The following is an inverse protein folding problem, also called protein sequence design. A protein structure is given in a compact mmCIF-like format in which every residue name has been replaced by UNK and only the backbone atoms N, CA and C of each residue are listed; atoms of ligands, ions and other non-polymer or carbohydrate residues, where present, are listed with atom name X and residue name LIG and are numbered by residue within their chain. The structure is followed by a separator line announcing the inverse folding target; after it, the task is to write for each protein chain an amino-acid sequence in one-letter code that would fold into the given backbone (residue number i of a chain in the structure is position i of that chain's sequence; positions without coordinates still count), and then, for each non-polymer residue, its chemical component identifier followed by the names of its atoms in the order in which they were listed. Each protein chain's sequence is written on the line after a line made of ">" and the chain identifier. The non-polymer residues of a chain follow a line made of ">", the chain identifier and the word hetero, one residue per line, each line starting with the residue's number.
data_IF_491694210275
#
_entry.id   IF_491694210275
#
_cell.length_a   1.000
_cell.length_b   1.000
_cell.length_c   1.000
_cell.angle_alpha   90.00
_cell.angle_beta   90.00
_cell.angle_gamma   90.00
#
_symmetry.space_group_name_H-M   'P 1'
#
loop_
_entity.id
_entity.type
_entity.pdbx_description
1 polymer ?
#
# COMPACT_ATOMS: atom_id res chain seq x y z
N UNK A 1 -3.88 1.78 88.71
CA UNK A 1 -3.00 0.32 88.09
C UNK A 1 -4.60 0.16 87.42
N UNK A 2 -5.29 0.36 86.10
CA UNK A 2 -4.53 -0.29 85.10
C UNK A 2 -5.93 -0.86 84.61
N UNK A 3 -7.12 -0.40 83.77
CA UNK A 3 -7.67 -1.36 82.45
C UNK A 3 -9.06 -1.08 82.53
N UNK A 4 -9.71 -0.89 81.50
CA UNK A 4 -9.27 -0.71 79.69
C UNK A 4 -10.85 -0.33 79.12
N UNK A 5 -10.99 0.82 78.65
CA UNK A 5 -12.40 1.24 77.73
C UNK A 5 -12.25 0.83 76.34
N UNK A 6 -12.88 0.63 75.98
CA UNK A 6 -13.20 -0.93 74.92
C UNK A 6 -14.00 0.34 74.15
N UNK A 7 -13.70 1.32 73.01
CA UNK A 7 -14.61 2.11 72.35
C UNK A 7 -14.12 1.26 70.77
N UNK A 8 -15.53 1.24 70.55
CA UNK A 8 -15.52 0.62 69.26
C UNK A 8 -15.77 1.83 67.85
N UNK A 9 -14.88 1.72 67.21
CA UNK A 9 -14.62 2.56 66.49
C UNK A 9 -14.98 1.94 65.24
N UNK A 10 -16.11 2.50 65.05
CA UNK A 10 -16.64 2.57 63.56
C UNK A 10 -16.17 3.33 62.64
N UNK A 11 -15.23 2.23 61.41
CA UNK A 11 -14.27 2.61 60.40
C UNK A 11 -15.58 2.57 59.24
N UNK A 12 -15.83 3.65 58.62
CA UNK A 12 -16.76 3.72 57.41
C UNK A 12 -15.29 3.62 56.50
N UNK A 13 -15.17 3.00 55.74
CA UNK A 13 -14.67 3.03 54.46
C UNK A 13 -14.94 4.00 53.17
N UNK A 14 -14.43 5.11 53.56
CA UNK A 14 -14.94 5.52 51.88
C UNK A 14 -13.80 5.06 50.46
N UNK A 15 -14.84 3.84 50.24
CA UNK A 15 -14.13 3.14 48.67
C UNK A 15 -14.48 4.83 47.63
N UNK A 16 -13.39 5.52 47.24
CA UNK A 16 -13.97 5.80 45.92
C UNK A 16 -14.76 5.10 45.16
N UNK A 17 -15.29 5.21 44.65
CA UNK A 17 -15.90 5.06 43.47
C UNK A 17 -14.99 5.31 41.75
N UNK A 18 -13.92 4.75 41.80
CA UNK A 18 -13.17 5.07 40.77
C UNK A 18 -13.87 4.39 39.14
N UNK A 19 -15.21 5.51 38.78
CA UNK A 19 -15.61 5.12 37.50
C UNK A 19 -14.75 4.70 37.07
N UNK A 20 -13.91 3.80 36.51
CA UNK A 20 -13.41 3.14 35.11
C UNK A 20 -14.80 3.86 33.97
N UNK A 21 -14.01 4.90 33.46
CA UNK A 21 -14.91 5.38 32.34
C UNK A 21 -14.28 4.42 31.41
N UNK A 22 -15.17 3.46 31.04
CA UNK A 22 -15.14 2.24 29.96
C UNK A 22 -15.41 3.04 28.65
N UNK A 23 -14.41 4.09 28.83
CA UNK A 23 -14.37 5.03 27.13
C UNK A 23 -14.17 3.67 26.03
N UNK A 24 -15.00 3.40 25.19
CA UNK A 24 -15.03 2.58 24.36
C UNK A 24 -13.56 3.49 23.54
N UNK A 25 -12.99 2.53 23.31
CA UNK A 25 -11.59 3.29 22.29
C UNK A 25 -11.84 3.48 20.90
N UNK A 26 -13.08 2.99 20.53
CA UNK A 26 -13.60 3.81 19.43
C UNK A 26 -14.89 4.13 19.11
N UNK A 27 -14.88 5.38 19.02
CA UNK A 27 -15.87 6.22 18.93
C UNK A 27 -15.80 7.32 18.13
N UNK A 28 -15.93 8.19 17.08
CA UNK A 28 -16.49 8.87 16.36
C UNK A 28 -16.79 9.96 16.71
N UNK A 29 -16.21 11.21 16.33
CA UNK A 29 -16.63 12.39 16.49
C UNK A 29 -17.11 12.80 15.15
N UNK A 30 -18.10 13.51 15.05
CA UNK A 30 -19.46 13.67 14.28
C UNK A 30 -19.39 15.30 14.10
N UNK A 31 -19.13 15.75 12.89
CA UNK A 31 -19.60 16.94 12.69
C UNK A 31 -21.12 17.38 12.83
N UNK A 32 -21.48 18.76 13.35
CA UNK A 32 -22.36 19.65 12.69
C UNK A 32 -23.74 19.47 11.94
N UNK A 33 -22.44 19.14 10.82
CA UNK A 33 -23.33 19.22 9.44
C UNK A 33 -24.02 18.20 9.27
N UNK A 34 -23.67 16.72 9.84
CA UNK A 34 -24.39 15.75 9.60
C UNK A 34 -25.76 15.70 10.77
N UNK A 35 -26.93 15.40 9.42
CA UNK A 35 -28.22 15.01 9.95
C UNK A 35 -28.50 13.99 11.02
N UNK A 36 -28.11 13.95 12.41
CA UNK A 36 -28.24 12.84 13.53
C UNK A 36 -29.98 12.45 13.54
N UNK A 37 -31.03 13.50 12.75
CA UNK A 37 -32.38 12.96 12.99
C UNK A 37 -32.82 12.37 12.00
N UNK A 38 -31.69 11.42 10.72
CA UNK A 38 -32.29 10.76 9.90
C UNK A 38 -31.76 9.44 10.54
N UNK A 39 -32.61 8.55 10.41
CA UNK A 39 -32.82 7.12 10.76
C UNK A 39 -31.56 6.43 10.01
N UNK A 40 -31.57 6.54 8.88
CA UNK A 40 -30.66 6.14 7.90
C UNK A 40 -29.41 6.71 7.90
N UNK A 41 -28.99 7.58 8.45
CA UNK A 41 -27.43 8.44 7.85
C UNK A 41 -27.54 7.63 9.70
N UNK A 42 -27.73 7.48 11.12
CA UNK A 42 -27.60 7.27 12.34
C UNK A 42 -27.06 5.56 11.84
N UNK A 43 -27.72 4.85 10.89
CA UNK A 43 -27.33 3.09 10.46
C UNK A 43 -25.82 3.59 9.88
N UNK A 44 -25.75 4.09 9.04
CA UNK A 44 -24.65 4.08 8.53
C UNK A 44 -23.54 4.77 9.08
N UNK A 45 -23.83 5.64 10.23
CA UNK A 45 -22.60 5.87 11.30
C UNK A 45 -22.29 4.63 11.85
N UNK A 46 -23.16 4.10 12.42
CA UNK A 46 -23.16 3.02 13.25
C UNK A 46 -22.48 1.81 12.49
N UNK A 47 -22.65 1.83 11.20
CA UNK A 47 -22.18 0.48 10.25
C UNK A 47 -20.33 0.77 10.61
N UNK A 48 -20.24 2.24 10.11
CA UNK A 48 -18.56 2.78 10.25
C UNK A 48 -18.21 2.37 10.86
N UNK A 49 -18.91 2.57 12.31
CA UNK A 49 -18.05 2.38 13.98
C UNK A 49 -17.73 0.81 14.18
N UNK A 50 -18.79 0.02 13.69
CA UNK A 50 -18.84 -1.54 13.94
C UNK A 50 -17.93 -2.15 13.05
N UNK A 51 -17.88 -1.33 11.67
CA UNK A 51 -16.35 -1.56 10.98
C UNK A 51 -15.29 -1.96 10.99
N UNK A 52 -15.08 -0.69 12.34
CA UNK A 52 -13.58 -0.31 12.73
C UNK A 52 -13.42 -1.80 14.08
N UNK A 53 -14.58 -1.74 14.57
CA UNK A 53 -14.61 -2.44 16.09
C UNK A 53 -14.28 -3.72 15.51
N UNK A 54 -15.10 -4.42 14.01
CA UNK A 54 -14.18 -5.41 13.86
C UNK A 54 -13.09 -6.00 13.52
N UNK A 55 -11.83 -4.79 13.58
CA UNK A 55 -10.42 -4.77 13.41
C UNK A 55 -10.51 -4.95 11.63
N UNK A 56 -10.54 -4.23 11.30
CA UNK A 56 -10.16 -4.50 9.29
C UNK A 56 -8.69 -4.37 8.89
N UNK A 57 -7.93 -4.10 9.80
CA UNK A 57 -6.64 -4.22 9.62
C UNK A 57 -6.35 -5.85 9.45
N UNK A 58 -6.58 -6.66 9.49
CA UNK A 58 -6.60 -8.13 8.58
C UNK A 58 -7.68 -8.35 7.38
N UNK A 59 -7.63 -9.34 6.78
CA UNK A 59 -7.96 -9.91 5.82
C UNK A 59 -8.64 -11.33 6.56
N UNK A 60 -10.72 -11.03 6.45
CA UNK A 60 -10.93 -11.96 6.85
C UNK A 60 -12.53 -11.60 6.45
N UNK A 61 -13.31 -12.53 6.38
CA UNK A 61 -14.93 -12.60 6.36
C UNK A 61 -15.41 -10.83 6.93
N UNK A 62 -15.53 -9.83 6.87
CA UNK A 62 -15.86 -9.00 7.52
C UNK A 62 -17.08 -8.78 7.13
N UNK A 63 -17.98 -8.92 8.12
CA UNK A 63 -20.02 -8.36 8.18
C UNK A 63 -19.92 -7.25 7.54
N UNK A 64 -19.32 -6.49 7.86
CA UNK A 64 -19.76 -4.89 7.61
C UNK A 64 -19.46 -4.64 5.96
N UNK A 65 -18.99 -5.49 4.73
CA UNK A 65 -18.23 -5.04 3.84
C UNK A 65 -19.90 -6.18 3.08
N UNK A 66 -19.95 -5.19 1.87
CA UNK A 66 -20.64 -6.56 0.23
C UNK A 66 -20.08 -7.38 0.48
N UNK A 67 -21.28 -8.33 -0.38
CA UNK A 67 -20.94 -9.89 -0.18
C UNK A 67 -20.26 -9.60 -1.58
N UNK A 68 -20.76 -8.89 -2.72
CA UNK A 68 -20.19 -9.42 -4.17
C UNK A 68 -18.30 -8.55 -4.24
N UNK A 69 -18.06 -7.90 -3.60
CA UNK A 69 -16.84 -7.25 -3.43
C UNK A 69 -16.12 -8.65 -3.00
N UNK A 70 -16.63 -8.95 -1.60
CA UNK A 70 -15.90 -10.15 -0.90
C UNK A 70 -15.63 -11.49 -1.63
N UNK A 71 -16.63 -11.48 -2.93
CA UNK A 71 -16.26 -12.72 -4.01
C UNK A 71 -15.78 -12.71 -4.86
N UNK A 72 -15.06 -11.12 -5.20
CA UNK A 72 -14.37 -10.91 -6.20
C UNK A 72 -12.90 -10.70 -5.59
N UNK A 73 -12.78 -10.25 -4.55
CA UNK A 73 -11.52 -9.99 -4.18
C UNK A 73 -11.09 -10.41 -2.80
N UNK A 74 -10.17 -11.36 -2.22
CA UNK A 74 -9.57 -11.59 -1.09
C UNK A 74 -9.75 -10.46 -0.15
N UNK A 75 -8.56 -9.11 -0.65
CA UNK A 75 -8.57 -7.90 0.18
C UNK A 75 -9.58 -6.73 -0.57
N UNK A 76 -11.28 -6.96 -0.11
CA UNK A 76 -11.96 -6.34 -0.40
C UNK A 76 -12.06 -4.92 0.02
N UNK A 77 -11.33 -4.05 1.04
CA UNK A 77 -11.21 -2.97 1.53
C UNK A 77 -10.30 -2.70 0.68
N UNK A 78 -10.03 -1.19 -0.16
CA UNK A 78 -9.09 -0.91 -0.99
C UNK A 78 -8.81 0.21 -0.46
N UNK A 79 -8.82 0.65 0.87
CA UNK A 79 -8.42 1.41 1.54
C UNK A 79 -7.42 0.93 2.51
N UNK A 80 -7.55 -0.51 2.76
CA UNK A 80 -7.15 -1.21 3.97
C UNK A 80 -5.82 -0.99 4.24
N UNK A 81 -4.96 -1.90 3.56
CA UNK A 81 -3.22 -1.61 2.88
C UNK A 81 -2.74 -0.50 2.94
N UNK A 82 -3.33 0.58 2.94
CA UNK A 82 -2.87 2.28 3.27
C UNK A 82 -2.76 2.60 4.70
N UNK A 83 -4.18 2.57 4.83
CA UNK A 83 -4.64 2.58 6.06
C UNK A 83 -3.79 1.92 7.72
N UNK A 84 -3.41 0.70 7.20
CA UNK A 84 -2.86 0.14 8.15
C UNK A 84 -1.19 0.04 7.88
N UNK A 85 -0.97 0.34 7.02
CA UNK A 85 0.55 0.50 6.67
C UNK A 85 1.55 0.78 8.48
N UNK A 86 2.60 0.16 8.12
CA UNK A 86 3.21 0.70 9.28
C UNK A 86 3.46 0.41 10.31
N UNK A 87 2.56 -1.18 10.83
CA UNK A 87 2.33 -1.47 12.09
C UNK A 87 0.72 -1.26 12.81
N UNK A 88 0.15 -0.21 12.07
CA UNK A 88 -1.23 0.48 12.75
C UNK A 88 -2.24 -0.76 12.67
N UNK A 89 -3.11 -0.65 13.38
CA UNK A 89 -3.95 -1.76 13.89
C UNK A 89 -5.00 -0.37 14.11
N UNK A 90 -6.44 -0.99 14.08
CA UNK A 90 -7.57 0.49 14.36
C UNK A 90 -7.71 0.62 15.50
N UNK A 91 -6.46 0.08 16.71
CA UNK A 91 -6.90 0.99 17.78
C UNK A 91 -6.28 2.13 18.06
N UNK A 92 -4.51 1.61 17.40
CA UNK A 92 -3.59 2.74 17.04
C UNK A 92 -3.82 3.73 16.69
N UNK A 93 -4.56 3.59 15.07
CA UNK A 93 -5.24 4.25 14.76
C UNK A 93 -6.24 5.77 15.07
N UNK A 94 -6.73 5.37 15.75
CA UNK A 94 -8.54 5.88 16.36
C UNK A 94 -7.67 6.78 17.31
N UNK A 95 -6.23 6.10 18.43
CA UNK A 95 -5.50 7.00 19.59
C UNK A 95 -4.92 7.84 18.84
N UNK A 96 -4.43 7.90 18.30
CA UNK A 96 -3.61 8.80 17.18
C UNK A 96 -3.66 9.70 16.25
N UNK A 97 -5.01 9.25 15.47
CA UNK A 97 -6.03 10.37 14.87
C UNK A 97 -7.00 9.63 14.97
N UNK A 98 -7.85 10.80 15.85
CA UNK A 98 -9.04 10.54 16.11
C UNK A 98 -9.58 11.03 15.06
N UNK A 99 -10.83 10.00 14.32
CA UNK A 99 -11.59 10.21 13.53
C UNK A 99 -13.04 10.59 13.67
N UNK A 100 -13.30 11.58 12.39
CA UNK A 100 -14.29 12.77 12.33
C UNK A 100 -14.85 12.79 11.38
N UNK A 101 -15.95 12.60 11.29
CA UNK A 101 -17.08 11.86 10.25
C UNK A 101 -17.73 13.22 9.38
N UNK A 102 -16.92 14.15 8.76
CA UNK A 102 -17.40 15.22 8.21
C UNK A 102 -18.50 15.39 7.45
N UNK A 103 -19.17 14.19 6.44
CA UNK A 103 -20.64 14.25 5.85
C UNK A 103 -21.00 12.58 5.50
N UNK A 104 -22.15 12.49 5.81
CA UNK A 104 -23.29 11.25 5.32
C UNK A 104 -24.03 11.89 4.39
N UNK A 105 -23.52 11.37 3.18
CA UNK A 105 -24.77 12.21 2.14
C UNK A 105 -25.04 10.99 1.39
N UNK A 106 -26.64 11.25 0.75
CA UNK A 106 -27.45 10.42 -0.35
C UNK A 106 -26.59 10.48 -1.66
N UNK A 107 -26.71 9.54 -2.23
CA UNK A 107 -25.73 9.11 -3.59
C UNK A 107 -26.79 8.20 -4.61
N UNK A 108 -27.85 8.81 -4.63
CA UNK A 108 -28.66 7.83 -5.63
C UNK A 108 -29.81 6.88 -4.43
N UNK A 109 -30.06 5.65 -4.41
CA UNK A 109 -30.16 4.97 -3.28
C UNK A 109 -28.91 4.54 -2.50
N UNK A 110 -28.22 4.98 -2.44
CA UNK A 110 -27.07 4.76 -2.00
C UNK A 110 -26.77 6.15 -0.95
N UNK A 111 -25.47 5.39 0.38
CA UNK A 111 -24.99 6.44 1.11
C UNK A 111 -23.69 6.36 0.65
N UNK A 112 -23.48 8.34 1.14
CA UNK A 112 -21.68 7.83 0.75
C UNK A 112 -20.96 8.79 2.36
N UNK A 113 -19.93 7.56 3.14
CA UNK A 113 -19.74 8.60 3.67
C UNK A 113 -18.30 8.95 3.88
N UNK A 114 -17.86 10.42 4.50
CA UNK A 114 -16.30 10.77 4.96
C UNK A 114 -16.25 10.98 6.02
N UNK A 115 -14.74 10.47 5.82
CA UNK A 115 -14.21 10.43 7.30
C UNK A 115 -13.04 10.60 7.51
N UNK A 116 -12.73 12.11 8.24
CA UNK A 116 -11.26 12.24 8.37
C UNK A 116 -10.70 11.92 9.60
N UNK A 117 -9.22 11.26 8.81
CA UNK A 117 -8.65 10.95 10.04
C UNK A 117 -7.39 12.05 10.55
N UNK A 118 -7.58 12.20 11.55
CA UNK A 118 -6.24 13.46 11.88
C UNK A 118 -5.41 13.41 12.92
N UNK A 119 -4.42 13.69 13.39
CA UNK A 119 -3.85 13.82 14.54
C UNK A 119 -4.32 15.34 15.54
N UNK A 120 -4.33 15.24 16.76
CA UNK A 120 -4.30 16.47 17.64
C UNK A 120 -2.68 17.27 17.73
N UNK A 121 -2.09 16.95 17.39
CA UNK A 121 -0.65 16.96 17.45
C UNK A 121 -0.75 18.71 17.06
N UNK A 122 0.17 19.35 17.15
CA UNK A 122 0.72 21.07 18.07
C UNK A 122 2.08 21.07 17.81
N UNK A 123 2.91 19.73 17.32
CA UNK A 123 4.32 20.12 17.24
C UNK A 123 4.70 20.23 15.81
N UNK A 124 5.05 21.37 15.33
CA UNK A 124 5.83 21.63 14.18
C UNK A 124 6.12 20.74 13.11
N UNK A 125 6.65 19.65 13.61
CA UNK A 125 7.79 18.72 13.07
C UNK A 125 6.97 17.49 12.71
N UNK A 126 5.62 17.44 13.48
CA UNK A 126 4.68 16.73 12.84
C UNK A 126 3.37 16.98 12.05
N UNK A 127 3.62 18.08 12.10
CA UNK A 127 2.55 19.06 11.56
C UNK A 127 2.02 18.43 9.88
N UNK A 128 3.75 18.29 9.01
CA UNK A 128 2.94 17.68 7.79
C UNK A 128 2.31 16.73 7.72
N UNK A 129 2.30 15.55 8.65
CA UNK A 129 1.78 14.15 8.65
C UNK A 129 -0.12 14.18 9.81
N UNK A 130 -0.30 15.60 10.01
CA UNK A 130 -1.31 15.77 11.26
C UNK A 130 -2.71 15.06 9.97
N UNK A 131 -2.60 15.22 9.37
CA UNK A 131 -4.07 14.24 8.31
C UNK A 131 -3.72 13.06 7.88
N UNK A 132 -4.06 12.12 8.45
CA UNK A 132 -2.94 10.55 7.58
C UNK A 132 -4.49 10.26 6.30
N UNK A 133 -5.46 10.02 6.73
CA UNK A 133 -6.28 10.54 5.44
C UNK A 133 -7.60 11.48 5.34
N UNK A 134 -8.24 10.99 4.63
CA UNK A 134 -10.25 11.68 4.35
C UNK A 134 -10.54 9.75 3.52
N UNK A 135 -10.93 9.02 4.66
CA UNK A 135 -11.34 7.86 3.85
C UNK A 135 -12.91 7.93 3.37
N UNK A 136 -13.38 7.55 2.15
CA UNK A 136 -14.64 7.77 1.83
C UNK A 136 -15.22 6.61 1.38
N UNK A 137 -16.03 5.99 1.67
CA UNK A 137 -16.73 4.62 1.08
C UNK A 137 -18.12 4.88 1.15
N UNK A 138 -18.41 3.97 0.00
CA UNK A 138 -20.06 3.93 -0.23
C UNK A 138 -21.15 2.92 1.03
N UNK A 139 -21.84 3.39 1.40
CA UNK A 139 -22.79 1.98 1.91
C UNK A 139 -23.93 2.00 1.07
N UNK A 140 -24.76 0.20 1.11
CA UNK A 140 -25.45 -0.17 -0.57
C UNK A 140 -26.23 -1.09 0.81
N UNK A 141 -27.47 -1.42 0.35
CA UNK A 141 -28.29 -1.97 1.37
C UNK A 141 -27.99 -3.38 0.87
N UNK A 142 -28.18 -4.61 0.94
CA UNK A 142 -27.98 -5.88 1.27
C UNK A 142 -29.09 -6.41 2.09
N UNK A 143 -30.65 -6.46 1.51
CA UNK A 143 -31.33 -7.04 2.08
C UNK A 143 -32.03 -5.56 3.21
N UNK A 144 -32.45 -5.85 4.14
CA UNK A 144 -32.38 -4.59 5.13
C UNK A 144 -31.82 -4.50 6.04
N UNK A 145 -30.33 -4.67 5.79
CA UNK A 145 -28.88 -4.28 6.36
C UNK A 145 -28.08 -2.82 5.31
N UNK A 146 -27.47 -2.33 5.80
CA UNK A 146 -26.52 -1.68 5.23
C UNK A 146 -24.98 -2.04 5.31
N UNK A 147 -24.63 -1.79 4.50
CA UNK A 147 -23.31 -2.53 3.79
C UNK A 147 -22.20 -1.68 3.11
N UNK A 148 -20.60 -1.59 3.34
CA UNK A 148 -19.74 -0.69 2.99
C UNK A 148 -19.63 -1.63 1.35
N UNK A 149 -19.09 -0.65 0.53
CA UNK A 149 -18.40 -1.07 -0.96
C UNK A 149 -17.64 0.25 -1.69
N UNK A 150 -16.68 -0.13 -2.16
CA UNK A 150 -15.53 0.47 -2.59
C UNK A 150 -16.23 1.87 -3.70
N UNK A 151 -15.80 3.01 -3.56
CA UNK A 151 -16.30 4.05 -4.56
C UNK A 151 -15.63 3.52 -6.06
N UNK A 152 -14.86 2.39 -7.06
CA UNK A 152 -14.45 2.61 -7.50
C UNK A 152 -15.44 1.91 -8.71
N UNK A 153 -16.49 1.32 -7.74
CA UNK A 153 -17.74 0.51 -8.55
C UNK A 153 -18.47 2.13 -9.11
N UNK A 154 -18.62 2.97 -8.51
CA UNK A 154 -19.47 4.17 -8.92
C UNK A 154 -18.42 4.89 -9.76
N UNK A 155 -17.63 5.19 -9.39
CA UNK A 155 -16.40 5.97 -10.31
C UNK A 155 -16.70 5.51 -11.61
N UNK A 156 -16.16 4.22 -11.55
CA UNK A 156 -16.42 3.89 -13.40
C UNK A 156 -17.11 3.21 -14.14
N UNK A 157 -18.55 3.79 -13.50
CA UNK A 157 -19.81 3.03 -14.57
C UNK A 157 -19.72 3.49 -15.85
N UNK A 158 -19.46 5.02 -15.70
CA UNK A 158 -19.08 5.85 -16.79
C UNK A 158 -17.96 5.68 -17.65
N UNK A 159 -16.87 5.22 -17.39
CA UNK A 159 -15.42 4.72 -17.63
C UNK A 159 -15.25 3.94 -19.27
N UNK A 160 -14.70 4.14 -20.14
CA UNK A 160 -14.61 3.74 -21.07
C UNK A 160 -13.88 2.96 -20.79
N UNK A 161 -13.41 1.54 -22.00
CA UNK A 161 -12.63 0.25 -21.52
C UNK A 161 -12.46 0.26 -22.79
N UNK A 162 -11.14 -0.60 -23.05
CA UNK A 162 -10.30 -1.17 -23.95
C UNK A 162 -9.50 -2.01 -23.72
N UNK A 163 -9.39 -3.53 -24.70
CA UNK A 163 -8.58 -4.43 -23.96
C UNK A 163 -7.81 -5.17 -24.99
N UNK A 164 -6.14 -4.53 -24.82
CA UNK A 164 -5.11 -5.46 -25.56
C UNK A 164 -4.33 -6.23 -25.17
N UNK A 165 -4.03 -7.54 -25.40
CA UNK A 165 -3.60 -8.72 -24.87
C UNK A 165 -3.90 -9.26 -23.68
N UNK A 166 -3.41 -8.83 -22.44
CA UNK A 166 -3.70 -9.57 -21.09
C UNK A 166 -4.25 -8.17 -19.86
N UNK A 167 -4.08 -6.91 -20.81
CA UNK A 167 -4.36 -5.75 -20.18
C UNK A 167 -6.28 -5.08 -20.24
N UNK A 168 -7.06 -5.09 -19.67
CA UNK A 168 -8.05 -4.67 -19.78
C UNK A 168 -7.95 -3.42 -19.59
N UNK A 169 -7.66 -2.26 -20.15
CA UNK A 169 -7.97 -0.49 -20.05
C UNK A 169 -9.45 -0.09 -19.14
N UNK A 170 -9.24 0.85 -18.30
CA UNK A 170 -9.98 1.22 -17.91
C UNK A 170 -10.09 2.59 -17.39
N UNK A 171 -10.72 3.21 -18.40
CA UNK A 171 -10.19 4.96 -18.13
C UNK A 171 -11.63 6.08 -18.52
N UNK A 172 -11.21 7.13 -17.41
CA UNK A 172 -12.47 8.12 -17.29
C UNK A 172 -12.47 8.99 -18.76
N UNK A 173 -13.71 9.63 -18.95
CA UNK A 173 -14.10 9.94 -20.15
C UNK A 173 -13.44 11.61 -20.70
N UNK A 174 -12.54 11.75 -19.37
CA UNK A 174 -11.63 13.19 -20.03
C UNK A 174 -10.17 12.28 -20.58
N UNK A 175 -10.28 10.86 -20.45
CA UNK A 175 -8.79 10.36 -20.71
C UNK A 175 -8.85 9.78 -22.23
N UNK A 176 -7.72 10.58 -23.46
CA UNK A 176 -7.55 10.26 -24.25
C UNK A 176 -6.86 8.97 -24.54
N UNK A 177 -7.03 7.85 -25.27
CA UNK A 177 -6.37 6.76 -25.53
C UNK A 177 -5.41 6.68 -25.84
N UNK A 178 -4.52 6.59 -25.89
CA UNK A 178 -2.70 6.65 -26.89
C UNK A 178 -2.54 4.89 -27.43
N UNK A 179 -2.73 4.60 -28.27
CA UNK A 179 -3.26 3.63 -28.66
C UNK A 179 -1.97 2.70 -28.88
N UNK A 180 -0.71 3.54 -29.41
CA UNK A 180 0.48 3.20 -29.81
C UNK A 180 1.29 3.35 -28.21
N UNK A 181 1.27 3.68 -27.04
CA UNK A 181 1.57 3.15 -25.67
C UNK A 181 0.51 1.78 -25.54
N UNK A 182 -0.58 2.10 -25.94
CA UNK A 182 -1.08 0.51 -25.56
C UNK A 182 -0.53 -0.98 -26.33
N UNK A 183 -0.32 -0.51 -27.24
CA UNK A 183 0.53 -1.82 -28.78
C UNK A 183 2.00 -2.00 -27.91
N UNK A 184 2.72 -0.87 -27.41
CA UNK A 184 3.61 -1.19 -26.30
C UNK A 184 4.05 -1.61 -25.30
N UNK A 185 2.67 -1.67 -24.87
CA UNK A 185 2.54 -2.02 -23.57
C UNK A 185 2.23 -3.51 -23.51
N UNK A 186 1.37 -3.87 -24.61
CA UNK A 186 0.84 -5.34 -25.00
C UNK A 186 2.50 -6.09 -25.70
N UNK A 187 3.10 -5.20 -26.35
CA UNK A 187 4.71 -6.02 -26.63
C UNK A 187 5.58 -6.48 -25.55
N UNK A 188 5.76 -5.24 -24.99
CA UNK A 188 6.18 -5.03 -23.34
C UNK A 188 5.90 -6.79 -22.74
N UNK A 189 4.52 -6.72 -22.78
CA UNK A 189 3.92 -7.73 -21.70
C UNK A 189 4.41 -9.24 -22.40
N UNK A 190 3.86 -9.26 -23.25
CA UNK A 190 4.40 -10.72 -23.82
C UNK A 190 5.61 -11.19 -24.15
N UNK A 191 6.53 -10.14 -24.19
CA UNK A 191 8.11 -10.38 -24.12
C UNK A 191 8.23 -10.87 -22.65
N UNK A 192 8.18 -9.94 -21.30
CA UNK A 192 8.09 -10.66 -19.64
C UNK A 192 7.59 -11.96 -19.71
N UNK A 193 6.60 -12.03 -20.47
CA UNK A 193 5.59 -13.61 -20.16
C UNK A 193 6.55 -14.78 -21.11
N UNK A 194 6.98 -14.37 -22.15
CA UNK A 194 7.75 -15.26 -22.49
C UNK A 194 9.11 -15.18 -21.92
N UNK A 195 9.95 -14.99 -21.68
CA UNK A 195 10.99 -14.94 -20.79
C UNK A 195 10.64 -15.24 -19.32
N UNK A 196 9.81 -15.56 -18.81
CA UNK A 196 9.69 -15.01 -16.94
C UNK A 196 8.67 -16.10 -16.58
N UNK A 197 7.63 -15.67 -17.12
CA UNK A 197 6.65 -16.66 -16.89
C UNK A 197 5.76 -17.09 -18.11
N UNK A 198 6.16 -18.46 -19.12
CA UNK A 198 5.57 -18.63 -20.51
C UNK A 198 4.27 -19.56 -20.16
N UNK A 199 4.17 -19.81 -18.87
CA UNK A 199 2.54 -20.43 -18.42
C UNK A 199 1.70 -19.25 -18.12
N UNK A 200 1.82 -17.88 -18.54
CA UNK A 200 1.22 -16.68 -18.26
C UNK A 200 -0.41 -16.75 -18.89
N UNK A 201 -1.96 -17.12 -18.47
CA UNK A 201 -2.92 -16.86 -18.87
C UNK A 201 -3.72 -15.92 -18.47
N UNK A 202 -3.45 -15.27 -17.49
CA UNK A 202 -3.99 -14.42 -16.92
C UNK A 202 -4.45 -13.13 -17.18
N UNK A 203 -5.22 -12.10 -17.09
CA UNK A 203 -6.03 -10.91 -17.39
C UNK A 203 -5.65 -9.84 -16.03
N UNK A 204 -5.38 -8.71 -16.55
CA UNK A 204 -6.06 -7.72 -15.48
C UNK A 204 -6.19 -6.41 -15.83
N UNK A 205 -7.14 -5.78 -14.85
CA UNK A 205 -7.77 -4.63 -15.44
C UNK A 205 -6.46 -3.44 -14.52
N UNK A 206 -6.50 -2.20 -16.00
CA UNK A 206 -5.53 -1.45 -15.70
C UNK A 206 -6.10 -0.18 -15.61
N UNK A 207 -6.60 0.58 -14.46
CA UNK A 207 -7.15 1.90 -14.17
C UNK A 207 -6.66 3.47 -14.51
N UNK A 208 -6.61 3.75 -15.61
CA UNK A 208 -5.89 5.35 -15.74
C UNK A 208 -6.73 5.89 -14.99
N UNK A 209 -5.31 6.63 -14.67
CA UNK A 209 -5.97 8.42 -13.72
C UNK A 209 -5.10 9.25 -14.08
N UNK A 210 -5.14 10.39 -13.99
CA UNK A 210 -4.11 12.04 -14.19
C UNK A 210 -3.31 12.37 -12.69
N UNK A 211 -3.89 11.65 -11.78
CA UNK A 211 -3.46 12.60 -10.61
C UNK A 211 -3.51 11.72 -9.30
N UNK A 212 -2.42 11.43 -8.46
CA UNK A 212 -2.89 10.55 -7.32
C UNK A 212 -3.43 10.82 -6.84
N UNK A 213 -4.41 12.39 -6.58
CA UNK A 213 -5.78 11.90 -5.97
C UNK A 213 -6.55 11.06 -6.58
N UNK A 214 -6.64 11.38 -8.24
CA UNK A 214 -8.07 10.24 -8.48
C UNK A 214 -7.37 9.10 -8.31
N UNK A 215 -6.71 8.56 -8.64
CA UNK A 215 -6.20 7.28 -7.99
C UNK A 215 -6.31 6.49 -6.71
N UNK A 216 -6.44 8.00 -5.61
CA UNK A 216 -6.47 7.75 -4.33
C UNK A 216 -8.41 7.24 -4.07
N UNK A 217 -9.06 7.88 -5.18
CA UNK A 217 -10.96 7.84 -4.93
C UNK A 217 -10.62 6.50 -5.28
N UNK A 218 -10.25 6.17 -6.31
CA UNK A 218 -10.50 4.45 -6.33
C UNK A 218 -9.70 3.55 -5.46
N UNK A 219 -9.23 4.45 -4.59
CA UNK A 219 -8.74 3.54 -3.38
C UNK A 219 -10.01 3.88 -2.05
N UNK A 220 -11.01 4.44 -2.35
CA UNK A 220 -11.47 4.88 -1.42
C UNK A 220 -11.28 6.35 -0.46
N UNK A 221 -10.00 7.26 -1.14
CA UNK A 221 -9.37 7.94 -0.26
C UNK A 221 -9.94 9.56 -1.09
N UNK A 222 -10.67 10.51 -0.53
CA UNK A 222 -10.63 12.09 -1.14
C UNK A 222 -9.23 12.47 -0.35
N UNK A 223 -8.88 12.13 0.57
CA UNK A 223 -7.00 12.36 0.41
C UNK A 223 -6.32 11.58 1.59
N UNK A 224 -5.08 11.47 0.94
CA UNK A 224 -4.25 9.84 1.67
C UNK A 224 -2.75 10.81 1.83
N UNK A 225 -1.73 10.58 2.65
CA UNK A 225 -0.52 10.97 3.10
C UNK A 225 0.15 9.39 2.85
N UNK A 226 -0.75 8.34 2.92
CA UNK A 226 0.04 7.57 3.67
C UNK A 226 -0.29 6.05 2.26
N UNK A 227 0.85 5.86 2.29
CA UNK A 227 0.99 4.95 1.04
C UNK A 227 0.56 5.34 -0.61
N UNK A 228 0.70 6.70 -0.42
CA UNK A 228 0.77 7.67 -1.52
C UNK A 228 2.03 7.10 -2.80
N UNK A 229 1.51 6.57 -3.98
CA UNK A 229 2.58 6.01 -4.81
C UNK A 229 1.44 6.95 -5.91
N UNK A 230 2.27 6.57 -7.36
CA UNK A 230 2.37 6.80 -8.88
C UNK A 230 1.18 5.74 -9.51
N UNK A 231 1.43 4.45 -8.57
CA UNK A 231 1.36 3.12 -9.28
C UNK A 231 1.01 2.04 -7.96
N UNK A 232 -0.52 1.18 -8.11
CA UNK A 232 -0.20 0.52 -7.49
C UNK A 232 -1.05 -1.44 -8.15
N UNK A 233 -0.17 -2.11 -8.17
CA UNK A 233 -0.62 -3.43 -8.72
C UNK A 233 -1.40 -4.17 -7.53
N UNK A 234 -2.38 -4.50 -7.67
CA UNK A 234 -3.53 -5.49 -6.42
C UNK A 234 -3.65 -6.49 -7.56
N UNK A 235 -4.88 -7.73 -6.47
CA UNK A 235 -5.28 -8.51 -7.18
C UNK A 235 -6.21 -8.76 -8.39
N UNK A 236 -5.79 -8.80 -9.27
CA UNK A 236 -6.85 -8.61 -10.67
C UNK A 236 -6.88 -6.96 -11.30
N UNK A 237 -6.02 -6.26 -10.61
CA UNK A 237 -5.54 -4.89 -11.89
C UNK A 237 -4.51 -4.36 -11.13
N UNK A 238 -4.59 -3.09 -11.95
CA UNK A 238 -3.67 -2.36 -11.71
C UNK A 238 -3.91 -0.70 -11.67
N UNK A 239 -3.70 -0.40 -10.64
CA UNK A 239 -4.10 1.34 -10.57
C UNK A 239 -3.12 2.76 -10.76
N UNK A 240 -3.10 3.85 -11.90
CA UNK A 240 -2.13 3.91 -12.26
C UNK A 240 -2.58 5.84 -12.58
N UNK A 241 -1.70 7.04 -11.57
CA UNK A 241 -1.63 8.15 -11.79
C UNK A 241 -0.89 8.76 -12.97
N UNK A 242 -0.45 7.53 -13.63
CA UNK A 242 0.69 8.44 -14.90
C UNK A 242 -0.08 8.74 -16.00
N UNK A 243 -1.14 8.63 -16.09
CA UNK A 243 -1.89 8.94 -17.20
C UNK A 243 -1.53 8.66 -18.65
N UNK A 244 -1.47 7.57 -18.77
CA UNK A 244 -1.05 6.71 -20.29
C UNK A 244 -1.13 5.16 -19.78
N UNK A 245 -0.68 4.99 -20.58
CA UNK A 245 -0.96 3.14 -21.17
C UNK A 245 0.01 2.24 -21.06
N UNK A 246 1.08 2.95 -20.67
CA UNK A 246 2.61 2.18 -20.29
C UNK A 246 3.21 2.26 -19.35
N UNK A 247 3.11 1.10 -18.16
CA UNK A 247 3.52 1.23 -16.52
C UNK A 247 4.52 -0.01 -16.49
N UNK A 248 5.36 0.08 -17.45
CA UNK A 248 6.49 -1.77 -17.26
C UNK A 248 6.30 -1.79 -15.66
N UNK A 249 7.09 -0.83 -14.94
CA UNK A 249 7.24 -1.00 -13.11
C UNK A 249 5.99 -1.84 -12.77
N UNK A 250 4.62 -1.50 -12.91
CA UNK A 250 3.52 -1.75 -11.91
C UNK A 250 3.28 -3.72 -12.75
N UNK A 251 3.52 -3.61 -14.42
CA UNK A 251 3.35 -4.73 -15.19
C UNK A 251 3.70 -5.66 -14.77
N UNK A 252 5.34 -5.41 -14.11
CA UNK A 252 6.20 -6.88 -13.97
C UNK A 252 5.72 -7.36 -12.67
N UNK A 253 5.27 -6.33 -11.26
CA UNK A 253 4.41 -7.12 -10.39
C UNK A 253 3.32 -8.23 -10.50
N UNK A 254 2.61 -7.83 -11.83
CA UNK A 254 1.63 -8.37 -12.40
C UNK A 254 1.45 -10.01 -13.37
N UNK A 255 2.71 -9.74 -13.91
CA UNK A 255 2.98 -10.53 -15.41
C UNK A 255 4.45 -11.81 -14.22
N UNK A 256 5.04 -11.43 -13.30
CA UNK A 256 6.00 -12.35 -12.94
C UNK A 256 5.21 -13.27 -12.12
N UNK A 257 5.75 -14.64 -11.87
CA UNK A 257 5.91 -15.77 -10.16
C UNK A 257 5.12 -15.12 -9.38
N UNK A 258 4.54 -15.27 -8.74
CA UNK A 258 4.32 -14.95 -7.24
C UNK A 258 4.88 -15.88 -6.45
N UNK A 259 5.61 -15.04 -5.50
CA UNK A 259 6.78 -15.94 -4.99
C UNK A 259 6.59 -15.65 -2.85
N UNK A 260 5.89 -15.99 -2.09
CA UNK A 260 5.68 -15.31 -0.92
C UNK A 260 6.69 -15.60 0.17
N UNK A 261 8.15 -16.24 -0.51
CA UNK A 261 9.21 -16.26 0.15
C UNK A 261 10.09 -15.49 -0.25
N UNK A 262 9.81 -14.46 -1.64
CA UNK A 262 10.35 -13.16 -2.17
C UNK A 262 10.82 -12.37 -1.30
N UNK A 263 12.47 -11.50 -0.91
CA UNK A 263 11.63 -10.74 -0.08
C UNK A 263 11.38 -8.86 -0.85
N UNK A 264 11.39 -7.92 -0.19
CA UNK A 264 11.11 -7.16 -0.66
C UNK A 264 11.98 -6.17 -1.78
N UNK A 265 13.34 -6.24 -1.81
CA UNK A 265 14.48 -5.91 -2.24
C UNK A 265 14.34 -6.38 -3.42
N UNK A 266 14.09 -8.14 -3.46
CA UNK A 266 13.98 -8.31 -5.10
C UNK A 266 12.82 -8.19 -5.66
N UNK A 267 11.73 -7.89 -5.19
CA UNK A 267 10.51 -8.03 -5.78
C UNK A 267 10.54 -6.45 -6.37
N UNK A 268 11.01 -5.36 -5.83
CA UNK A 268 10.84 -3.95 -6.65
C UNK A 268 12.14 -4.14 -7.29
N UNK A 269 12.97 -4.96 -7.04
CA UNK A 269 14.08 -4.82 -8.00
C UNK A 269 14.26 -5.43 -9.61
N UNK A 270 13.67 -6.39 -9.28
CA UNK A 270 13.19 -6.98 -10.46
C UNK A 270 11.91 -6.21 -11.72
N UNK A 271 11.31 -4.99 -11.12
CA UNK A 271 10.31 -4.26 -11.50
C UNK A 271 10.74 -3.10 -11.87
N UNK A 272 11.93 -2.64 -10.70
CA UNK A 272 13.19 -1.25 -11.37
C UNK A 272 13.69 -1.62 -12.87
N UNK A 273 14.17 -3.12 -12.20
CA UNK A 273 15.21 -3.62 -13.42
C UNK A 273 14.69 -3.80 -14.70
N UNK A 274 13.23 -4.92 -14.86
CA UNK A 274 12.96 -4.92 -15.90
C UNK A 274 11.52 -4.31 -16.12
N UNK A 275 10.99 -3.21 -15.66
CA UNK A 275 9.94 -2.78 -16.07
C UNK A 275 10.76 -0.98 -16.09
N UNK A 276 10.94 -0.31 -15.05
CA UNK A 276 11.39 1.34 -15.22
C UNK A 276 12.75 1.30 -16.14
N UNK A 277 13.73 0.62 -16.25
CA UNK A 277 14.26 0.87 -16.92
C UNK A 277 14.22 0.96 -19.25
N UNK A 278 12.95 1.12 -18.62
CA UNK A 278 11.77 0.84 -20.57
C UNK A 278 11.87 2.78 -20.53
N UNK A 279 12.11 3.31 -19.15
CA UNK A 279 12.33 4.89 -19.19
C UNK A 279 13.70 5.05 -18.44
N UNK A 280 14.60 5.34 -19.47
CA UNK A 280 16.05 5.13 -19.44
C UNK A 280 16.11 6.30 -18.30
N UNK A 281 15.71 7.54 -18.34
CA UNK A 281 16.01 8.47 -17.63
C UNK A 281 16.04 8.74 -16.07
N UNK A 282 14.40 7.78 -15.82
CA UNK A 282 14.03 7.77 -14.47
C UNK A 282 14.91 6.68 -13.67
N UNK A 283 15.38 5.13 -14.88
CA UNK A 283 15.91 4.70 -13.96
C UNK A 283 17.38 4.81 -13.50
N UNK A 284 18.30 5.65 -14.68
CA UNK A 284 19.38 6.00 -14.18
C UNK A 284 19.25 7.62 -13.24
N UNK A 285 18.88 8.03 -12.93
CA UNK A 285 18.61 9.01 -12.00
C UNK A 285 18.31 8.63 -10.91
N UNK A 286 17.72 7.04 -10.65
CA UNK A 286 17.27 6.53 -9.26
C UNK A 286 18.54 5.97 -8.73
N UNK A 287 19.28 5.23 -9.87
CA UNK A 287 20.26 4.58 -9.68
C UNK A 287 21.25 5.59 -8.95
N UNK A 288 21.60 6.85 -10.17
CA UNK A 288 22.44 7.47 -9.06
C UNK A 288 22.77 7.82 -7.88
N UNK A 289 21.32 8.30 -7.40
CA UNK A 289 20.81 8.57 -6.00
C UNK A 289 21.42 7.62 -5.12
N UNK A 290 21.58 6.47 -5.17
CA UNK A 290 22.15 5.53 -4.60
C UNK A 290 23.59 5.71 -4.34
N UNK A 291 23.80 5.51 -5.86
CA UNK A 291 25.21 5.76 -6.08
C UNK A 291 26.40 6.29 -5.09
N UNK A 292 25.46 8.30 -5.54
CA UNK A 292 26.25 9.24 -4.83
C UNK A 292 25.96 8.94 -3.09
N UNK A 293 24.99 8.03 -2.74
CA UNK A 293 24.78 7.86 -1.02
C UNK A 293 25.78 7.04 -0.65
N UNK A 294 25.57 6.33 -1.43
CA UNK A 294 27.19 4.90 -1.25
C UNK A 294 28.32 5.79 -0.77
N UNK A 295 28.77 6.65 -1.40
CA UNK A 295 30.21 7.43 -1.13
C UNK A 295 30.36 8.92 -0.64
N UNK A 296 29.13 9.15 -0.34
CA UNK A 296 28.72 10.42 0.28
C UNK A 296 28.85 9.77 1.72
N UNK A 297 27.91 8.90 2.45
CA UNK A 297 27.21 8.51 3.25
C UNK A 297 26.88 7.48 3.74
N UNK A 298 28.54 6.75 3.30
CA UNK A 298 28.88 5.04 3.19
C UNK A 298 28.76 4.81 4.90
N UNK A 299 29.07 5.44 5.72
CA UNK A 299 28.99 5.01 7.09
C UNK A 299 27.33 4.29 7.86
N UNK A 300 26.10 5.00 6.81
CA UNK A 300 24.40 4.61 7.67
C UNK A 300 24.31 3.94 6.14
N UNK A 301 24.37 4.53 4.60
CA UNK A 301 24.21 3.82 3.55
C UNK A 301 25.35 2.98 3.10
N UNK A 302 24.87 1.47 3.02
CA UNK A 302 25.87 0.63 2.27
C UNK A 302 25.08 -0.55 1.85
N UNK A 303 26.29 -1.44 1.64
CA UNK A 303 25.17 -2.54 0.78
C UNK A 303 23.85 -3.45 2.03
N UNK A 304 25.01 -3.25 2.92
CA UNK A 304 24.22 -4.41 4.35
C UNK A 304 22.92 -3.65 4.49
N UNK A 305 22.78 -2.26 5.21
CA UNK A 305 21.75 -1.49 5.51
C UNK A 305 20.70 -1.06 4.53
N UNK A 306 21.11 -1.03 3.14
CA UNK A 306 20.07 -1.24 2.00
C UNK A 306 19.41 -2.27 1.59
N UNK A 307 20.58 -3.80 1.41
CA UNK A 307 19.78 -5.06 1.25
C UNK A 307 19.32 -5.85 2.38
N UNK A 308 19.13 -5.30 3.80
CA UNK A 308 18.94 -5.72 4.78
C UNK A 308 17.41 -5.10 5.23
N UNK A 309 17.51 -3.78 4.48
CA UNK A 309 16.23 -3.05 4.40
C UNK A 309 15.95 -2.46 5.98
N UNK A 310 17.22 -2.00 6.48
CA UNK A 310 17.50 -1.35 7.94
C UNK A 310 17.22 0.47 7.51
N UNK A 311 17.75 0.53 6.51
CA UNK A 311 17.40 2.16 5.67
C UNK A 311 16.88 1.72 4.49
N UNK A 312 15.35 2.04 4.58
CA UNK A 312 14.55 2.19 3.77
C UNK A 312 14.35 2.86 2.91
N UNK A 313 14.57 3.90 3.31
CA UNK A 313 14.21 5.47 2.89
C UNK A 313 14.98 6.47 3.07
N UNK A 314 15.64 7.32 2.16
CA UNK A 314 16.46 8.58 2.14
C UNK A 314 15.99 9.77 1.87
N UNK A 315 15.23 9.95 1.02
CA UNK A 315 14.26 10.64 0.11
C UNK A 315 14.09 9.99 -1.32
N UNK A 316 14.25 8.73 -1.56
CA UNK A 316 14.04 7.88 -1.89
C UNK A 316 13.60 6.28 -1.56
N UNK A 317 12.98 5.28 -2.02
CA UNK A 317 13.32 3.98 -1.18
C UNK A 317 14.27 3.21 -2.34
N UNK A 318 15.18 3.19 -1.14
CA UNK A 318 16.14 2.43 -1.40
C UNK A 318 16.15 0.81 -1.85
N UNK A 319 15.31 0.25 -1.38
CA UNK A 319 14.89 -1.28 -2.01
C UNK A 319 14.67 -1.20 -3.86
N UNK A 320 14.72 0.33 -4.16
CA UNK A 320 14.28 0.37 -5.78
C UNK A 320 15.91 0.07 -6.37
N UNK A 321 16.48 1.02 -6.52
CA UNK A 321 17.87 0.54 -7.20
C UNK A 321 18.91 0.01 -6.31
N UNK A 322 18.56 -0.78 -5.32
CA UNK A 322 19.80 -1.45 -4.54
C UNK A 322 19.01 -3.21 -4.79
N UNK A 323 17.87 -3.34 -5.19
CA UNK A 323 17.39 -4.57 -5.68
C UNK A 323 17.45 -4.44 -7.68
N UNK A 324 17.34 -3.43 -8.25
CA UNK A 324 18.04 -2.84 -9.49
C UNK A 324 19.66 -3.64 -9.93
N UNK A 325 20.40 -3.21 -8.52
CA UNK A 325 21.64 -3.78 -8.97
C UNK A 325 21.98 -4.81 -8.64
N UNK A 326 21.19 -5.32 -8.00
CA UNK A 326 21.30 -6.86 -7.89
C UNK A 326 20.87 -7.88 -8.74
N UNK A 327 19.64 -7.57 -9.51
CA UNK A 327 19.20 -8.09 -10.89
C UNK A 327 20.17 -7.81 -12.64
N UNK A 328 20.60 -6.76 -12.34
CA UNK A 328 21.69 -5.89 -13.30
C UNK A 328 22.82 -6.94 -13.00
N UNK A 329 23.22 -6.96 -11.87
CA UNK A 329 24.74 -8.26 -11.71
C UNK A 329 24.51 -9.29 -11.61
N UNK A 330 23.05 -10.06 -11.29
CA UNK A 330 23.10 -11.44 -11.69
C UNK A 330 22.77 -11.28 -13.07
N UNK A 331 21.53 -11.46 -13.82
CA UNK A 331 21.67 -10.83 -15.54
C UNK A 331 23.01 -11.06 -15.99
N UNK A 332 24.01 -9.75 -15.49
CA UNK A 332 25.01 -9.89 -16.20
C UNK A 332 26.37 -11.00 -16.01
N UNK A 333 25.70 -11.94 -14.93
CA UNK A 333 26.72 -12.82 -14.51
C UNK A 333 26.03 -14.75 -15.37
N UNK A 334 24.49 -14.53 -15.21
CA UNK A 334 23.70 -15.96 -15.72
C UNK A 334 22.70 -15.10 -16.81
N UNK A 335 22.31 -14.35 -17.67
CA UNK A 335 21.21 -13.81 -18.06
C UNK A 335 20.00 -13.92 -16.97
N UNK A 336 18.51 -14.31 -18.27
CA UNK A 336 17.65 -14.93 -17.97
C UNK A 336 17.61 -15.50 -16.78
N UNK A 337 18.06 -16.84 -16.89
CA UNK A 337 18.43 -18.16 -16.09
C UNK A 337 18.79 -17.62 -14.53
N UNK A 338 19.93 -16.66 -14.62
CA UNK A 338 19.91 -16.15 -13.21
C UNK A 338 19.03 -15.86 -12.64
N UNK A 339 17.79 -14.37 -13.09
CA UNK A 339 16.85 -13.91 -12.41
C UNK A 339 15.56 -14.74 -12.37
N UNK A 340 15.80 -16.05 -13.09
CA UNK A 340 14.67 -17.01 -12.99
C UNK A 340 15.26 -17.53 -11.70
N UNK A 341 16.75 -18.03 -11.28
CA UNK A 341 16.88 -18.40 -10.07
C UNK A 341 16.63 -17.71 -8.52
N UNK A 342 16.65 -16.32 -9.16
CA UNK A 342 16.82 -15.23 -8.31
C UNK A 342 15.33 -14.54 -8.02
N UNK A 343 14.37 -15.06 -8.62
CA UNK A 343 12.58 -14.42 -8.78
C UNK A 343 12.14 -15.82 -7.92
N UNK A 344 12.48 -17.08 -8.16
CA UNK A 344 11.70 -18.13 -7.40
C UNK A 344 12.37 -18.92 -6.42
N UNK A 345 13.54 -18.31 -5.78
CA UNK A 345 14.58 -18.56 -4.96
C UNK A 345 13.77 -17.62 -3.24
N UNK A 346 13.93 -18.51 -1.96
CA UNK A 346 13.85 -18.32 -0.64
C UNK A 346 14.55 -16.97 -0.71
N UNK A 347 14.43 -15.69 -0.43
CA UNK A 347 15.34 -14.66 -0.48
C UNK A 347 14.70 -14.02 0.74
N UNK A 348 13.52 -13.90 1.61
CA UNK A 348 12.97 -13.44 2.32
C UNK A 348 13.97 -12.93 4.05
N UNK A 349 14.97 -13.64 4.33
CA UNK A 349 16.10 -13.25 5.22
C UNK A 349 17.49 -12.78 4.55
N UNK A 350 17.82 -11.61 5.27
CA UNK A 350 18.87 -11.14 4.20
C UNK A 350 20.05 -12.12 3.66
N UNK A 351 20.21 -13.08 4.81
CA UNK A 351 21.36 -13.79 4.57
C UNK A 351 20.95 -14.77 3.55
N UNK A 352 19.63 -15.37 3.30
CA UNK A 352 19.15 -15.71 2.40
C UNK A 352 19.56 -15.63 1.02
N UNK A 353 19.11 -14.23 1.15
CA UNK A 353 19.21 -13.06 -0.28
C UNK A 353 21.06 -13.50 -0.45
N UNK A 354 21.41 -13.00 0.27
CA UNK A 354 22.77 -12.88 0.06
C UNK A 354 23.62 -14.34 -0.45
N UNK A 355 23.31 -15.39 -0.01
CA UNK A 355 23.60 -17.06 -0.20
C UNK A 355 23.44 -16.79 -1.91
N UNK A 356 21.84 -16.81 -1.83
CA UNK A 356 21.26 -17.09 -3.49
C UNK A 356 21.61 -16.57 -4.67
N UNK A 357 22.28 -14.82 -4.19
CA UNK A 357 22.96 -14.15 -5.33
C UNK A 357 24.20 -14.87 -5.31
N UNK A 358 24.74 -15.02 -4.27
CA UNK A 358 26.22 -15.75 -4.07
C UNK A 358 26.57 -17.11 -5.07
N UNK A 359 25.17 -17.95 -4.69
CA UNK A 359 25.38 -19.14 -5.83
C UNK A 359 25.39 -18.71 -7.12
N UNK A 360 24.13 -18.05 -7.77
CA UNK A 360 23.90 -18.04 -9.06
C UNK A 360 25.05 -17.29 -9.72
N UNK A 361 25.82 -16.44 -9.20
CA UNK A 361 26.86 -15.23 -9.67
C UNK A 361 28.14 -16.07 -9.30
N UNK A 362 28.40 -16.99 -8.51
CA UNK A 362 29.84 -18.08 -8.02
C UNK A 362 30.49 -16.75 -7.51
N UNK A 363 30.21 -15.48 -6.85
CA UNK A 363 30.72 -14.70 -6.38
C UNK A 363 30.98 -14.94 -4.82
N UNK A 364 32.31 -14.54 -4.28
CA UNK A 364 32.13 -14.66 -2.34
C UNK A 364 30.89 -13.68 -2.17
N UNK A 365 30.86 -13.29 -0.79
CA UNK A 365 29.78 -12.46 -0.15
C UNK A 365 30.64 -11.15 -0.26
N UNK A 366 32.48 -10.78 0.14
CA UNK A 366 33.21 -9.37 -0.45
C UNK A 366 32.91 -9.79 -1.72
N UNK A 367 33.38 -10.11 -2.73
CA UNK A 367 32.94 -9.90 -4.24
C UNK A 367 31.91 -9.34 -4.45
N UNK A 368 30.88 -10.07 -4.10
CA UNK A 368 29.38 -9.48 -4.48
C UNK A 368 28.78 -8.12 -3.72
N UNK A 369 29.16 -7.71 -2.60
CA UNK A 369 29.16 -6.34 -2.14
C UNK A 369 30.13 -5.13 -3.07
N UNK A 370 31.54 -5.71 -3.68
CA UNK A 370 32.25 -4.55 -4.18
C UNK A 370 31.57 -4.52 -5.79
N UNK A 371 31.11 -5.77 -6.28
CA UNK A 371 30.80 -5.97 -7.69
C UNK A 371 29.11 -5.31 -7.56
N UNK A 372 28.53 -5.35 -6.79
CA UNK A 372 27.35 -4.74 -6.42
C UNK A 372 27.04 -3.07 -6.41
N UNK A 373 28.36 -2.55 -5.70
CA UNK A 373 28.73 -1.24 -5.54
C UNK A 373 29.23 -0.78 -6.82
N UNK A 374 30.03 -1.57 -7.55
CA UNK A 374 30.76 -1.22 -9.04
C UNK A 374 29.46 -1.05 -10.23
N UNK A 375 28.22 -1.90 -10.52
CA UNK A 375 27.20 -1.59 -10.62
C UNK A 375 26.47 -0.61 -10.60
N UNK A 376 26.61 0.21 -9.56
CA UNK A 376 25.84 1.06 -9.06
C UNK A 376 26.54 2.67 -9.42
N UNK A 377 28.22 2.44 -9.66
CA UNK A 377 28.96 3.33 -9.81
C UNK A 377 28.76 3.75 -11.39
N UNK A 378 28.41 2.96 -12.27
CA UNK A 378 27.92 3.74 -13.43
C UNK A 378 27.60 4.38 -13.90
N UNK A 379 26.39 4.51 -13.07
CA UNK A 379 25.56 5.54 -13.05
C UNK A 379 25.78 7.07 -12.32
N UNK A 380 26.87 6.81 -11.89
CA UNK A 380 27.24 8.09 -10.92
C UNK A 380 28.39 8.86 -12.42
N UNK A 381 27.44 10.75 -12.26
CA UNK A 381 27.97 11.32 -13.60
C UNK A 381 27.39 10.92 -15.10
N UNK A 382 25.75 9.84 -14.84
CA UNK A 382 25.14 10.08 -16.20
C UNK A 382 24.41 11.30 -16.30
#
# INVERSE_FOLDING_TARGET
>A
MKNILLTIIFLSGFYPLFAQDNTDPISLLISSRVDKTSEEINAIIKLYENYYRSKPDSVYDNPYWNKKEKALYKDFDFSRISIFQGGMDANTLFQYFSPFVLSVEPIGDKYQIRVLFSSATTDPKYAGSKVWCIQKLNAVKEGESWVLENLIVELSKGWSSKKLGCIDYIFPPTHEFDIQEADRAKSFCEEIIRRFNPGYDGEFKYYITSSMDDMGLLENFDYYFVGITSGKAREGMILTAKGNEFYPHEFIHKLLPSNPKRNFVVEEGLAQFLGTKENKEEYESLMNKLAVDLEEHSETINFKSVISQSERYNGYQTAYPAGAAICELVHGHSGDQGLLQLLMADTMEYKNLVITICLITKLSEQELEIKWSETLKKYRNL
#
